data_IF_110900236665
#
_entry.id   IF_110900236665
#
_cell.length_a   1.000
_cell.length_b   1.000
_cell.length_c   1.000
_cell.angle_alpha   90.00
_cell.angle_beta   90.00
_cell.angle_gamma   90.00
#
_symmetry.space_group_name_H-M   'P 1'
#
loop_
_entity.id
_entity.type
_entity.pdbx_description
1 polymer ?
#
# COMPACT_ATOMS: atom_id res chain seq x y z
N UNK A 1 -32.98 -15.68 4.71
CA UNK A 1 -32.15 -16.52 5.79
C UNK A 1 -31.13 -16.12 5.93
N UNK A 2 -30.61 -15.88 7.52
CA UNK A 2 -29.22 -15.72 8.05
C UNK A 2 -28.26 -17.15 7.17
N UNK A 3 -27.19 -16.51 6.96
CA UNK A 3 -26.25 -17.20 6.26
C UNK A 3 -25.83 -18.23 7.70
N UNK A 4 -25.59 -19.36 7.51
CA UNK A 4 -24.89 -20.05 8.87
C UNK A 4 -23.43 -20.46 8.70
N UNK A 5 -23.25 -20.76 9.98
CA UNK A 5 -21.45 -20.54 9.57
C UNK A 5 -20.67 -21.40 8.57
N UNK A 6 -21.50 -22.62 8.14
CA UNK A 6 -20.97 -23.72 7.23
C UNK A 6 -21.19 -22.70 6.00
N UNK A 7 -22.04 -22.08 5.94
CA UNK A 7 -22.20 -21.18 4.54
C UNK A 7 -21.36 -20.07 4.03
N UNK A 8 -20.89 -19.62 5.44
CA UNK A 8 -19.53 -18.39 5.44
C UNK A 8 -18.37 -19.07 5.44
N UNK A 9 -18.28 -20.42 5.82
CA UNK A 9 -16.68 -21.01 5.83
C UNK A 9 -16.20 -21.32 4.14
N UNK A 10 -17.56 -21.73 3.44
CA UNK A 10 -17.65 -22.10 2.06
C UNK A 10 -17.55 -20.98 1.39
N UNK A 11 -17.93 -20.21 1.41
CA UNK A 11 -17.90 -18.67 0.65
C UNK A 11 -16.52 -17.96 0.91
N UNK A 12 -15.71 -18.18 2.01
CA UNK A 12 -14.56 -17.77 2.51
C UNK A 12 -13.29 -18.65 1.59
N UNK A 13 -13.81 -19.80 1.62
CA UNK A 13 -13.12 -20.78 0.80
C UNK A 13 -12.86 -20.53 -0.46
N UNK A 14 -14.27 -20.16 -1.48
CA UNK A 14 -14.82 -19.75 -3.07
C UNK A 14 -14.05 -18.68 -2.98
N UNK A 15 -13.84 -17.29 -2.18
CA UNK A 15 -13.20 -16.19 -2.20
C UNK A 15 -11.53 -16.87 -2.43
N UNK A 16 -10.83 -17.28 -1.51
CA UNK A 16 -10.03 -17.62 -1.32
C UNK A 16 -9.56 -18.34 -3.02
N UNK A 17 -10.14 -19.17 -3.32
CA UNK A 17 -9.91 -20.00 -4.32
C UNK A 17 -10.03 -19.12 -5.89
N UNK A 18 -10.80 -18.44 -5.41
CA UNK A 18 -10.76 -17.11 -6.74
C UNK A 18 -9.68 -16.39 -6.87
N UNK A 19 -9.13 -15.56 -5.50
CA UNK A 19 -7.84 -15.15 -5.04
C UNK A 19 -6.91 -15.71 -5.69
N UNK A 20 -6.54 -17.02 -5.25
CA UNK A 20 -5.21 -17.87 -5.66
C UNK A 20 -5.64 -18.17 -6.99
N UNK A 21 -6.36 -18.25 -8.10
CA UNK A 21 -6.80 -17.97 -9.20
C UNK A 21 -6.03 -17.34 -10.24
N UNK A 22 -6.20 -15.89 -9.55
CA UNK A 22 -5.39 -14.83 -10.10
C UNK A 22 -3.95 -14.65 -9.45
N UNK A 23 -3.44 -14.76 -8.38
CA UNK A 23 -2.45 -14.68 -8.11
C UNK A 23 -1.75 -15.41 -9.20
N UNK A 24 -2.59 -16.81 -9.96
CA UNK A 24 -1.48 -17.92 -10.21
C UNK A 24 -1.31 -17.45 -11.71
N UNK A 25 -2.08 -16.32 -12.37
CA UNK A 25 -1.52 -15.75 -13.26
C UNK A 25 -0.32 -14.88 -13.33
N UNK A 26 0.10 -14.39 -12.57
CA UNK A 26 1.35 -13.26 -12.10
C UNK A 26 2.14 -14.21 -11.33
N UNK A 27 2.21 -15.17 -10.36
CA UNK A 27 3.11 -15.59 -9.69
C UNK A 27 4.49 -16.30 -10.45
N UNK A 28 4.59 -15.56 -11.27
CA UNK A 28 6.28 -16.19 -12.14
C UNK A 28 6.44 -14.14 -12.27
N UNK A 29 5.87 -13.13 -12.23
CA UNK A 29 6.19 -11.85 -12.55
C UNK A 29 7.28 -11.39 -11.31
N UNK A 30 8.51 -11.07 -11.79
CA UNK A 30 9.59 -10.62 -11.04
C UNK A 30 9.70 -8.87 -11.12
N UNK A 31 8.76 -8.38 -11.71
CA UNK A 31 8.06 -6.87 -11.46
C UNK A 31 7.45 -6.28 -10.14
N UNK A 32 6.81 -7.71 -9.67
CA UNK A 32 6.32 -7.90 -8.16
C UNK A 32 7.24 -8.05 -7.43
N UNK A 33 7.13 -7.58 -5.89
CA UNK A 33 8.41 -7.88 -4.76
C UNK A 33 7.70 -9.32 -3.96
N UNK A 34 8.77 -9.57 -3.31
CA UNK A 34 8.44 -11.03 -3.03
C UNK A 34 7.41 -10.94 -1.67
N UNK A 35 6.98 -9.80 -0.95
CA UNK A 35 6.01 -10.04 -0.47
C UNK A 35 4.68 -10.09 -0.25
N UNK A 36 4.13 -9.75 -1.73
CA UNK A 36 3.80 -9.45 -2.83
C UNK A 36 3.07 -11.26 -3.26
N UNK A 37 4.56 -12.03 -3.16
CA UNK A 37 4.17 -13.86 -3.78
C UNK A 37 3.90 -14.38 -2.68
N UNK A 38 4.25 -13.77 -1.13
CA UNK A 38 4.47 -14.95 -0.14
C UNK A 38 2.82 -14.43 0.50
N UNK A 39 2.28 -13.55 0.40
CA UNK A 39 0.82 -13.52 0.56
C UNK A 39 -0.02 -14.03 -0.63
N UNK A 40 0.36 -14.33 -1.37
CA UNK A 40 -0.24 -15.20 -2.22
C UNK A 40 -0.21 -16.52 -2.18
N UNK A 41 0.95 -17.27 -1.62
CA UNK A 41 1.15 -18.31 -1.09
C UNK A 41 0.76 -18.60 0.12
N UNK A 42 0.03 -17.46 1.05
CA UNK A 42 -0.08 -17.15 2.13
C UNK A 42 -1.93 -17.59 2.11
N UNK A 43 -2.40 -17.49 0.83
CA UNK A 43 -3.75 -17.68 0.66
C UNK A 43 -3.94 -19.18 0.79
N UNK A 44 -3.18 -20.19 0.68
CA UNK A 44 -3.33 -21.72 0.64
C UNK A 44 -3.23 -22.05 2.47
N UNK A 45 -2.15 -21.62 3.00
CA UNK A 45 -2.34 -21.74 4.34
C UNK A 45 -3.33 -21.25 5.50
N UNK A 46 -4.17 -20.24 4.80
CA UNK A 46 -5.84 -20.14 5.32
C UNK A 46 -6.54 -21.02 4.73
N UNK A 47 -6.46 -21.33 3.79
CA UNK A 47 -7.56 -21.94 3.25
C UNK A 47 -7.59 -23.49 3.82
N UNK A 48 -6.46 -24.20 3.88
CA UNK A 48 -6.36 -25.34 4.14
C UNK A 48 -6.92 -25.69 6.11
N UNK A 49 -6.71 -24.94 6.71
CA UNK A 49 -7.31 -24.70 8.02
C UNK A 49 -9.14 -24.59 8.10
N UNK A 50 -9.63 -23.88 7.18
CA UNK A 50 -10.74 -23.39 6.71
C UNK A 50 -11.64 -24.77 5.99
N UNK A 51 -11.19 -25.95 5.39
CA UNK A 51 -11.62 -26.99 5.21
C UNK A 51 -11.33 -27.91 5.77
N UNK A 52 -10.60 -27.55 6.90
CA UNK A 52 -11.16 -28.36 8.41
C UNK A 52 -12.24 -27.94 8.70
N UNK A 53 -12.40 -27.01 9.22
CA UNK A 53 -13.30 -26.28 9.66
C UNK A 53 -14.67 -26.33 8.91
N UNK A 54 -14.63 -26.88 7.38
CA UNK A 54 -15.99 -26.97 7.37
C UNK A 54 -16.87 -28.22 6.98
N UNK A 55 -15.55 -29.07 7.30
CA UNK A 55 -16.26 -30.69 7.71
C UNK A 55 -16.48 -30.84 9.56
N UNK A 56 -16.05 -30.23 10.49
CA UNK A 56 -16.54 -29.76 11.40
C UNK A 56 -17.88 -28.88 11.70
N UNK A 57 -18.09 -28.36 11.06
CA UNK A 57 -19.41 -27.07 10.78
C UNK A 57 -20.42 -27.51 11.49
N UNK A 58 -20.61 -28.44 11.55
CA UNK A 58 -22.13 -29.46 12.18
C UNK A 58 -22.37 -28.91 13.36
N UNK A 59 -21.73 -27.98 13.99
CA UNK A 59 -21.65 -27.84 15.73
C UNK A 59 -22.31 -26.14 15.32
N UNK A 60 -22.26 -25.41 14.32
CA UNK A 60 -22.36 -24.10 13.93
C UNK A 60 -22.20 -23.03 15.01
N UNK A 61 -20.98 -22.99 15.32
CA UNK A 61 -20.57 -22.24 16.96
C UNK A 61 -20.86 -20.71 16.08
N UNK A 62 -21.97 -20.04 16.93
CA UNK A 62 -21.96 -18.31 16.75
C UNK A 62 -21.08 -17.81 16.53
N UNK A 63 -20.22 -18.03 17.71
CA UNK A 63 -19.04 -16.94 18.31
C UNK A 63 -17.72 -17.30 16.95
N UNK A 64 -18.12 -17.90 16.51
CA UNK A 64 -17.24 -18.27 14.51
C UNK A 64 -17.37 -16.96 14.17
N UNK A 65 -18.53 -16.25 14.05
CA UNK A 65 -19.16 -15.70 12.87
C UNK A 65 -18.27 -14.45 12.48
N UNK A 66 -18.10 -13.58 13.62
CA UNK A 66 -17.19 -12.77 13.52
C UNK A 66 -15.92 -12.79 13.05
N UNK A 67 -15.04 -13.55 13.34
CA UNK A 67 -13.78 -14.14 12.81
C UNK A 67 -13.73 -14.45 11.16
N UNK A 68 -15.48 -15.22 11.03
CA UNK A 68 -15.15 -15.61 9.64
C UNK A 68 -15.74 -14.59 8.57
N UNK A 69 -16.59 -13.83 9.25
CA UNK A 69 -16.97 -12.49 8.74
C UNK A 69 -15.79 -11.39 8.49
N UNK A 70 -14.70 -11.24 9.20
CA UNK A 70 -13.53 -10.43 8.81
C UNK A 70 -12.76 -11.53 8.10
N UNK A 71 -12.47 -12.52 8.37
CA UNK A 71 -11.64 -13.30 7.13
C UNK A 71 -11.99 -13.23 5.69
N UNK A 72 -13.30 -13.50 5.30
CA UNK A 72 -14.03 -13.53 4.19
C UNK A 72 -13.92 -12.05 3.64
N UNK A 73 -14.20 -11.18 4.23
CA UNK A 73 -14.03 -9.44 3.93
C UNK A 73 -12.60 -8.78 3.32
N UNK A 74 -11.51 -9.63 4.26
CA UNK A 74 -10.23 -9.57 4.39
C UNK A 74 -9.70 -10.41 2.60
N UNK A 75 -10.75 -12.09 2.35
CA UNK A 75 -10.53 -12.24 1.13
C UNK A 75 -10.54 -11.93 -0.08
N UNK A 76 -11.91 -11.43 -0.08
CA UNK A 76 -12.83 -10.22 -0.95
C UNK A 76 -11.72 -9.20 -1.63
N UNK A 77 -11.22 -8.57 -0.68
CA UNK A 77 -10.20 -7.51 -0.62
C UNK A 77 -8.60 -8.32 -1.22
N UNK A 78 -8.11 -9.14 -0.80
CA UNK A 78 -7.28 -9.69 -1.63
C UNK A 78 -7.15 -10.26 -2.68
N UNK A 79 -8.94 -10.95 -3.39
CA UNK A 79 -9.51 -11.39 -4.43
C UNK A 79 -9.16 -10.24 -5.66
N UNK A 80 -9.84 -9.30 -5.16
CA UNK A 80 -10.12 -8.18 -6.05
C UNK A 80 -8.73 -7.38 -6.11
N UNK A 81 -7.85 -7.39 -5.04
CA UNK A 81 -6.37 -6.83 -5.69
C UNK A 81 -5.81 -7.63 -6.60
N UNK A 82 -5.80 -8.70 -6.93
CA UNK A 82 -4.84 -9.67 -7.28
C UNK A 82 -5.86 -9.55 -8.65
N UNK A 83 -7.26 -9.86 -8.83
CA UNK A 83 -7.93 -9.45 -10.53
C UNK A 83 -7.30 -8.52 -10.84
N UNK A 84 -7.04 -7.31 -10.18
CA UNK A 84 -6.87 -6.23 -11.12
C UNK A 84 -5.24 -6.13 -11.59
N UNK A 85 -4.39 -6.46 -10.87
CA UNK A 85 -2.78 -6.93 -11.05
C UNK A 85 -2.87 -7.70 -12.19
N UNK A 86 -3.76 -9.10 -12.34
CA UNK A 86 -3.86 -10.28 -13.21
C UNK A 86 -4.22 -10.03 -14.80
N UNK A 87 -4.76 -8.63 -14.43
CA UNK A 87 -5.69 -8.11 -15.94
C UNK A 87 -4.72 -6.94 -16.45
N UNK A 88 -3.51 -6.79 -15.63
CA UNK A 88 -2.82 -5.44 -15.78
C UNK A 88 -1.90 -6.10 -16.92
N UNK A 89 -1.56 -5.86 -17.99
CA UNK A 89 -0.23 -5.91 -18.83
C UNK A 89 1.36 -6.05 -17.86
N UNK A 90 1.82 -7.07 -18.09
CA UNK A 90 3.45 -7.57 -17.44
C UNK A 90 4.21 -6.41 -17.17
N UNK A 91 3.99 -5.15 -18.03
CA UNK A 91 4.79 -3.96 -17.63
C UNK A 91 4.65 -3.12 -17.07
N UNK A 92 3.18 -3.12 -16.64
CA UNK A 92 2.48 -2.08 -15.43
C UNK A 92 1.67 -3.18 -14.64
N UNK A 93 2.16 -4.13 -14.36
CA UNK A 93 1.66 -4.87 -13.28
C UNK A 93 2.21 -4.45 -11.69
N UNK A 94 2.88 -4.01 -11.38
CA UNK A 94 3.65 -2.74 -10.12
C UNK A 94 2.29 -1.87 -9.90
N UNK A 95 2.30 -0.82 -10.73
CA UNK A 95 1.49 0.19 -10.93
C UNK A 95 0.04 -0.18 -10.82
N UNK A 96 -0.74 -1.01 -11.55
CA UNK A 96 -1.82 -1.89 -11.51
C UNK A 96 -1.85 -1.85 -9.72
N UNK A 97 -0.56 -2.87 -8.73
CA UNK A 97 -0.77 -3.51 -7.83
C UNK A 97 -1.20 -1.98 -6.87
N UNK A 98 -0.30 -1.00 -7.21
CA UNK A 98 -0.45 0.20 -6.09
C UNK A 98 -1.68 0.50 -6.17
N UNK A 99 -2.20 1.20 -7.11
CA UNK A 99 -3.42 1.56 -7.51
C UNK A 99 -4.55 0.50 -6.95
N UNK A 100 -4.57 -0.88 -7.17
CA UNK A 100 -5.07 -1.68 -6.78
C UNK A 100 -5.27 -1.66 -5.11
N UNK A 101 -4.42 -1.67 -4.52
CA UNK A 101 -3.95 -1.12 -3.23
C UNK A 101 -4.70 -0.01 -2.62
N UNK A 102 -4.68 1.02 -3.26
CA UNK A 102 -5.76 2.09 -2.73
C UNK A 102 -6.77 2.31 -3.11
N UNK A 103 -7.25 1.43 -3.86
CA UNK A 103 -9.01 1.69 -4.41
C UNK A 103 -9.59 0.94 -3.78
N UNK A 104 -8.85 -1.04 -4.04
CA UNK A 104 -10.22 -1.65 -3.47
C UNK A 104 -9.62 -1.80 -1.76
N UNK A 105 -8.06 -2.14 -2.22
CA UNK A 105 -7.11 -2.21 -0.68
C UNK A 105 -7.79 -1.86 0.84
N UNK A 106 -8.25 -0.69 0.34
CA UNK A 106 -8.28 0.39 1.09
C UNK A 106 -7.40 0.36 2.10
N UNK A 107 -6.05 1.05 0.78
CA UNK A 107 -4.82 1.31 1.44
C UNK A 107 -4.32 0.20 2.68
N UNK A 108 -4.59 -0.70 2.36
CA UNK A 108 -3.68 -1.90 3.13
C UNK A 108 -3.22 -3.14 1.65
N UNK A 109 -2.05 -3.81 1.99
CA UNK A 109 -1.44 -4.09 0.86
C UNK A 109 -2.01 -5.91 1.16
N UNK A 110 -1.44 -6.38 0.19
CA UNK A 110 -1.95 -7.85 0.28
C UNK A 110 -1.84 -8.82 1.30
N UNK A 111 -0.47 -8.24 1.78
CA UNK A 111 0.23 -8.74 3.06
C UNK A 111 -0.33 -8.62 4.33
N UNK A 112 -0.62 -7.30 4.67
CA UNK A 112 -1.50 -6.86 5.78
C UNK A 112 -3.19 -7.67 5.90
N UNK A 113 -3.52 -7.62 4.15
CA UNK A 113 -4.84 -8.36 4.56
C UNK A 113 -4.61 -10.16 5.04
N UNK A 114 -3.34 -10.57 4.12
CA UNK A 114 -3.45 -11.92 4.57
C UNK A 114 -2.94 -12.38 6.01
N UNK A 115 -2.09 -11.34 6.74
CA UNK A 115 -2.08 -11.58 8.27
C UNK A 115 -2.99 -11.78 8.71
N UNK A 116 -4.13 -10.84 8.70
CA UNK A 116 -4.94 -10.28 9.46
C UNK A 116 -6.29 -11.52 8.94
N UNK A 117 -6.28 -12.32 7.83
CA UNK A 117 -6.62 -13.65 8.04
C UNK A 117 -6.18 -14.93 8.49
N UNK A 118 -4.89 -14.38 8.29
CA UNK A 118 -4.50 -16.01 9.48
C UNK A 118 -4.94 -16.01 10.83
N UNK A 119 -4.70 -14.60 11.53
CA UNK A 119 -5.02 -14.20 12.71
C UNK A 119 -6.64 -14.28 13.05
N UNK A 120 -7.30 -13.94 11.91
CA UNK A 120 -8.80 -14.43 11.95
C UNK A 120 -9.45 -15.90 12.18
N UNK A 121 -8.57 -16.81 11.53
CA UNK A 121 -8.76 -18.00 11.39
C UNK A 121 -8.19 -18.70 12.73
N UNK A 122 -6.58 -18.11 13.13
CA UNK A 122 -6.15 -18.86 14.24
C UNK A 122 -7.63 -18.64 15.54
N UNK A 123 -8.17 -17.60 15.96
CA UNK A 123 -9.07 -17.64 16.72
C UNK A 123 -10.39 -18.34 16.38
N UNK A 124 -10.36 -18.86 15.28
CA UNK A 124 -11.23 -19.88 14.87
C UNK A 124 -11.06 -21.28 15.61
N UNK A 125 -9.86 -21.37 15.92
CA UNK A 125 -9.28 -23.05 16.10
C UNK A 125 -9.84 -23.35 17.32
N UNK A 126 -10.36 -22.79 17.97
CA UNK A 126 -11.02 -23.37 19.57
C UNK A 126 -12.58 -23.93 19.21
N UNK A 127 -13.31 -23.22 17.93
CA UNK A 127 -14.31 -23.27 17.60
C UNK A 127 -14.50 -24.47 16.87
N UNK A 128 -13.77 -24.99 16.45
CA UNK A 128 -13.99 -26.02 15.40
C UNK A 128 -12.88 -27.15 15.46
N UNK A 129 -12.16 -27.13 17.20
CA UNK A 129 -11.13 -28.17 17.28
C UNK A 129 -10.16 -28.65 16.09
N UNK A 130 -9.52 -27.28 15.48
CA UNK A 130 -8.86 -27.46 14.41
C UNK A 130 -7.00 -27.04 14.91
N UNK A 131 -6.71 -26.62 16.17
CA UNK A 131 -5.28 -26.40 16.70
C UNK A 131 -4.55 -27.06 16.28
N UNK A 132 -4.54 -28.38 15.86
CA UNK A 132 -3.47 -29.05 14.79
C UNK A 132 -3.16 -28.26 13.46
N UNK A 133 -4.33 -27.53 12.74
CA UNK A 133 -4.30 -27.14 11.50
C UNK A 133 -3.59 -25.79 11.47
N UNK A 134 -4.21 -25.13 12.38
CA UNK A 134 -3.70 -23.36 12.65
C UNK A 134 -1.89 -23.50 13.11
N UNK A 135 -1.32 -24.58 13.44
CA UNK A 135 0.31 -24.25 13.69
C UNK A 135 1.20 -23.70 13.03
N UNK A 136 0.72 -23.78 11.36
CA UNK A 136 2.21 -23.33 10.50
C UNK A 136 1.36 -21.83 10.57
N UNK A 137 0.22 -21.19 10.81
CA UNK A 137 -0.06 -19.67 10.91
C UNK A 137 0.55 -18.75 11.42
N UNK A 138 1.26 -19.05 12.71
CA UNK A 138 2.02 -17.95 13.31
C UNK A 138 3.46 -18.01 12.68
N UNK A 139 4.16 -18.92 12.09
CA UNK A 139 5.42 -18.52 11.70
C UNK A 139 5.31 -17.78 9.86
N UNK A 140 3.81 -18.38 9.61
CA UNK A 140 3.73 -17.34 8.07
C UNK A 140 3.53 -16.21 8.43
N UNK A 141 3.04 -15.52 9.64
CA UNK A 141 2.75 -14.00 9.70
C UNK A 141 4.20 -13.66 10.44
N UNK A 142 4.80 -14.21 10.94
CA UNK A 142 6.19 -13.80 11.36
C UNK A 142 6.89 -13.56 10.38
N UNK A 143 6.78 -14.52 9.07
CA UNK A 143 7.67 -14.19 8.11
C UNK A 143 7.09 -13.12 7.23
N UNK A 144 5.28 -13.01 7.35
CA UNK A 144 5.19 -11.58 6.46
C UNK A 144 5.32 -10.49 6.82
N UNK A 145 5.32 -10.09 8.46
CA UNK A 145 5.51 -9.46 8.96
C UNK A 145 7.20 -8.98 8.72
N UNK A 146 8.06 -9.98 8.90
CA UNK A 146 9.46 -9.60 9.00
C UNK A 146 10.15 -9.04 7.43
N UNK A 147 9.14 -9.20 6.30
CA UNK A 147 9.66 -9.17 5.21
C UNK A 147 9.69 -7.52 4.83
N UNK A 148 10.61 -7.22 3.43
CA UNK A 148 10.39 -5.88 3.16
C UNK A 148 8.88 -5.89 2.62
N UNK A 149 8.19 -4.83 2.76
CA UNK A 149 7.16 -4.87 2.78
C UNK A 149 6.87 -4.68 0.90
N UNK A 150 5.39 -5.14 0.11
CA UNK A 150 5.03 -5.07 -0.75
C UNK A 150 5.23 -3.86 -1.91
N UNK A 151 4.37 -2.75 -1.06
CA UNK A 151 4.80 -0.96 -1.96
C UNK A 151 5.88 -0.98 -0.65
N UNK A 152 6.26 0.41 -1.15
CA UNK A 152 6.71 1.20 0.17
C UNK A 152 5.76 1.70 0.57
N UNK A 153 5.98 1.56 2.21
CA UNK A 153 4.88 2.28 3.37
C UNK A 153 5.08 3.86 2.97
N UNK A 154 3.57 4.32 2.33
CA UNK A 154 3.64 5.50 1.64
C UNK A 154 3.55 5.97 3.17
N UNK A 155 4.46 6.95 3.45
CA UNK A 155 4.17 8.08 4.53
C UNK A 155 2.68 8.77 3.44
N UNK A 156 1.88 8.10 4.43
CA UNK A 156 0.61 7.95 3.90
C UNK A 156 0.18 9.28 2.86
N UNK A 157 -0.09 8.83 1.35
CA UNK A 157 0.65 10.02 0.45
C UNK A 157 0.05 11.08 0.59
N UNK A 158 0.47 12.51 1.14
CA UNK A 158 0.14 13.13 2.22
C UNK A 158 -0.85 14.00 1.13
N UNK A 159 -2.02 13.93 1.65
CA UNK A 159 -3.37 14.70 0.95
C UNK A 159 -3.51 16.07 1.37
N UNK A 160 -2.63 16.77 0.60
CA UNK A 160 -2.17 18.20 1.02
C UNK A 160 -3.66 18.47 0.57
N UNK A 161 -4.88 18.90 1.13
CA UNK A 161 -6.07 19.55 0.60
C UNK A 161 -6.16 20.95 1.24
N UNK A 162 -6.12 21.79 0.09
CA UNK A 162 -5.88 23.24 0.24
C UNK A 162 -7.58 23.96 -0.28
N UNK A 163 -8.26 24.29 0.74
CA UNK A 163 -9.68 24.56 0.77
C UNK A 163 -10.01 26.67 1.02
N UNK A 164 -8.63 26.80 0.74
CA UNK A 164 -8.56 28.31 1.06
C UNK A 164 -7.93 28.65 -0.70
N UNK A 165 -7.93 30.09 -0.22
CA UNK A 165 -6.51 30.59 -1.22
C UNK A 165 -5.75 31.31 -0.71
N UNK A 166 -4.74 30.87 -1.57
CA UNK A 166 -2.71 31.09 -0.91
C UNK A 166 -2.21 29.78 -1.56
N UNK A 167 -1.04 30.19 -1.58
CA UNK A 167 0.04 28.98 -2.16
C UNK A 167 0.31 27.95 -0.86
N UNK A 168 0.59 26.81 -1.59
CA UNK A 168 1.10 25.59 -0.51
C UNK A 168 2.50 25.16 -1.11
N UNK A 169 3.32 24.55 -0.02
CA UNK A 169 4.51 24.79 -0.24
C UNK A 169 4.96 23.46 0.66
N UNK A 170 4.11 22.29 -0.25
CA UNK A 170 4.51 21.13 0.01
C UNK A 170 6.12 20.18 -0.50
N UNK A 171 6.64 20.02 0.34
CA UNK A 171 7.96 19.16 -0.41
C UNK A 171 8.41 17.97 0.84
N UNK A 172 8.64 16.74 0.35
CA UNK A 172 9.05 15.55 1.07
C UNK A 172 10.55 15.80 0.79
N UNK A 173 11.03 16.49 2.26
CA UNK A 173 12.75 16.57 2.49
C UNK A 173 13.22 17.91 1.64
N UNK A 174 13.59 18.71 2.00
CA UNK A 174 14.53 19.72 1.15
C UNK A 174 13.78 21.30 1.54
N UNK A 175 14.17 22.07 0.71
CA UNK A 175 13.74 23.66 1.06
C UNK A 175 13.21 24.14 0.22
N UNK A 176 12.05 24.63 0.37
CA UNK A 176 10.98 25.26 -0.49
C UNK A 176 11.60 27.10 -0.54
N UNK A 177 12.43 27.56 -1.69
CA UNK A 177 12.47 29.06 -1.68
C UNK A 177 11.73 29.55 -2.61
N UNK A 178 10.46 30.94 -2.12
CA UNK A 178 9.93 31.65 -2.59
C UNK A 178 10.03 33.37 -2.68
N UNK A 179 9.59 33.14 -3.40
CA UNK A 179 9.38 34.86 -3.56
C UNK A 179 8.25 35.36 -3.48
N UNK A 180 7.92 36.51 -2.91
CA UNK A 180 6.59 37.53 -2.68
C UNK A 180 6.51 38.67 -2.95
N UNK A 181 6.58 38.75 -4.50
CA UNK A 181 6.32 40.82 -4.46
C UNK A 181 7.59 40.51 -5.71
N UNK A 182 7.50 42.01 -6.66
CA UNK A 182 8.82 42.54 -7.46
C UNK A 182 9.93 42.63 -7.26
N UNK A 183 11.14 41.90 -7.78
CA UNK A 183 12.15 42.11 -7.75
C UNK A 183 13.40 40.92 -8.02
N UNK A 184 14.77 40.53 -7.67
CA UNK A 184 15.15 39.40 -8.57
C UNK A 184 15.28 38.31 -7.24
N UNK A 185 14.91 37.14 -7.88
CA UNK A 185 15.30 35.97 -6.95
C UNK A 185 16.28 35.03 -7.03
N UNK A 186 17.26 34.78 -5.99
CA UNK A 186 18.28 34.09 -6.40
C UNK A 186 18.54 32.48 -5.50
N UNK A 187 17.41 32.14 -5.67
CA UNK A 187 17.75 31.01 -4.66
C UNK A 187 18.76 29.69 -5.49
N UNK A 188 19.70 29.50 -4.17
CA UNK A 188 20.89 28.72 -3.88
C UNK A 188 22.11 29.45 -5.08
N UNK A 189 21.87 30.70 -5.39
CA UNK A 189 23.00 31.19 -6.08
C UNK A 189 24.31 31.38 -5.46
N UNK A 190 25.56 31.16 -5.53
CA UNK A 190 27.03 31.25 -5.64
C UNK A 190 27.69 32.28 -6.28
N UNK A 191 27.94 33.36 -5.60
CA UNK A 191 28.69 34.55 -6.21
C UNK A 191 29.94 34.21 -6.55
N UNK A 192 30.45 34.24 -7.17
CA UNK A 192 32.23 34.18 -7.17
C UNK A 192 33.10 35.38 -7.79
N UNK A 193 32.57 37.07 -7.45
CA UNK A 193 33.20 38.11 -8.32
C UNK A 193 31.80 39.12 -7.43
N UNK A 194 32.24 40.28 -7.98
CA UNK A 194 31.70 41.36 -8.10
C UNK A 194 30.18 40.98 -8.35
N UNK A 195 28.94 41.44 -7.93
CA UNK A 195 27.89 41.46 -8.71
C UNK A 195 27.25 43.38 -8.72
N UNK A 196 27.02 43.53 -9.39
CA UNK A 196 25.92 44.82 -9.44
C UNK A 196 24.24 44.28 -9.95
N UNK A 197 23.68 44.93 -8.94
CA UNK A 197 22.10 45.08 -9.22
C UNK A 197 21.81 46.22 -8.96
N UNK A 198 21.36 46.77 -10.29
CA UNK A 198 20.60 48.44 -10.77
C UNK A 198 21.41 48.70 -11.75
N UNK A 199 21.00 49.81 -12.46
CA UNK A 199 21.82 51.14 -13.30
C UNK A 199 22.81 51.27 -12.17
N UNK A 200 24.63 51.48 -13.18
CA UNK A 200 24.93 52.36 -12.04
C UNK A 200 24.52 53.83 -12.34
N UNK A 201 24.73 54.63 -11.59
CA UNK A 201 24.36 56.29 -11.43
C UNK A 201 25.61 56.70 -12.19
N UNK A 202 24.89 57.85 -12.80
CA UNK A 202 26.01 58.31 -14.11
C UNK A 202 27.06 58.93 -13.89
N UNK A 203 27.95 57.99 -13.50
CA UNK A 203 29.48 58.91 -13.26
C UNK A 203 29.88 59.94 -14.49
N UNK A 204 29.70 61.22 -13.66
CA UNK A 204 29.72 62.56 -14.22
C UNK A 204 31.83 62.41 -14.56
N UNK A 205 31.85 62.85 -16.15
CA UNK A 205 33.13 62.57 -17.11
C UNK A 205 33.90 63.27 -15.97
N UNK A 206 35.09 63.13 -16.17
CA UNK A 206 36.05 63.97 -15.93
C UNK A 206 36.30 64.95 -16.46
N UNK A 207 36.60 66.31 -15.97
CA UNK A 207 36.81 67.21 -16.16
C UNK A 207 37.95 67.24 -17.25
N UNK A 208 38.07 67.14 -18.03
CA UNK A 208 39.36 67.53 -19.32
C UNK A 208 40.40 69.10 -18.95
N UNK A 209 41.39 68.61 -18.73
CA UNK A 209 42.35 69.89 -18.44
C UNK A 209 42.52 70.17 -19.82
N UNK A 210 42.41 71.46 -20.01
CA UNK A 210 42.66 72.34 -20.84
C UNK A 210 44.19 73.52 -20.55
N UNK A 211 44.99 72.73 -21.27
CA UNK A 211 45.98 73.98 -21.22
C UNK A 211 46.13 74.95 -22.01
N UNK A 212 47.05 76.04 -21.06
CA UNK A 212 47.01 77.12 -22.11
C UNK A 212 48.08 77.46 -21.50
#
# INVERSE_FOLDING_TARGET
>A
MAASVADLILSTITTLEGGLGYYNVVKDDSGLREAFHEAGRGLLLVSHPLQAAQRTSVRDPQSAMVSLKKCNSNGELVKSIFNAVAQAPETSRFEAYKEAVRQEGKGRTVEDLVVAMMQDVYALAENFAIQDKVKGLHEAIEKLLNMEPSLPKGSGGDIYTHYGSGDMYNTFGGTVNRSAGTGNHFPGANFAGSVSFGLPSPQNPPSETSNK
#
